data_IF_857024001754
#
_entry.id   IF_857024001754
#
_cell.length_a   1.000
_cell.length_b   1.000
_cell.length_c   1.000
_cell.angle_alpha   90.00
_cell.angle_beta   90.00
_cell.angle_gamma   90.00
#
_symmetry.space_group_name_H-M   'P 1'
#
loop_
_entity.id
_entity.type
_entity.pdbx_description
1 polymer ?
#
# COMPACT_ATOMS: atom_id res chain seq x y z
N UNK A 1 17.70 30.68 -0.71
CA UNK A 1 18.28 29.13 -0.11
C UNK A 1 17.27 28.84 1.16
N UNK A 2 15.69 30.15 1.81
CA UNK A 2 15.55 29.52 3.07
C UNK A 2 14.26 28.94 2.55
N UNK A 3 14.01 28.27 1.83
CA UNK A 3 12.62 27.56 1.20
C UNK A 3 12.37 26.10 1.15
N UNK A 4 14.42 25.65 0.47
CA UNK A 4 14.12 24.48 0.19
C UNK A 4 13.84 23.67 1.70
N UNK A 5 14.66 24.21 3.22
CA UNK A 5 14.57 22.87 4.26
C UNK A 5 13.23 23.07 5.00
N UNK A 6 12.36 23.71 4.47
CA UNK A 6 10.89 23.92 4.93
C UNK A 6 10.56 22.90 4.55
N UNK A 7 10.68 22.56 3.31
CA UNK A 7 10.08 21.58 2.38
C UNK A 7 10.32 20.72 2.29
N UNK A 8 11.93 20.23 3.03
CA UNK A 8 12.45 18.64 3.20
C UNK A 8 11.70 18.17 4.39
N UNK A 9 11.09 19.15 5.46
CA UNK A 9 10.71 18.47 6.99
C UNK A 9 9.03 18.14 6.40
N UNK A 10 8.57 18.27 5.32
CA UNK A 10 7.00 18.58 4.98
C UNK A 10 6.87 17.28 4.44
N UNK A 11 7.71 16.74 4.25
CA UNK A 11 7.34 15.11 4.12
C UNK A 11 7.58 14.27 4.95
N UNK A 12 8.91 14.63 5.76
CA UNK A 12 8.88 14.43 7.17
C UNK A 12 7.52 14.29 7.80
N UNK A 13 6.54 15.46 7.68
CA UNK A 13 5.13 15.53 8.55
C UNK A 13 4.71 14.61 8.25
N UNK A 14 4.22 14.10 6.98
CA UNK A 14 3.12 13.31 6.86
C UNK A 14 4.01 11.69 6.34
N UNK A 15 5.19 11.37 6.23
CA UNK A 15 5.87 10.15 6.27
C UNK A 15 6.88 10.16 7.18
N UNK A 16 6.81 10.80 8.17
CA UNK A 16 8.02 10.55 9.43
C UNK A 16 7.34 10.65 10.56
N UNK A 17 6.23 11.06 11.00
CA UNK A 17 5.30 10.49 12.23
C UNK A 17 5.19 9.31 12.74
N UNK A 18 5.46 8.36 11.10
CA UNK A 18 5.29 6.49 11.27
C UNK A 18 6.91 6.19 11.97
N UNK A 19 7.12 6.95 11.69
CA UNK A 19 9.15 6.85 12.90
C UNK A 19 9.10 5.82 13.23
N UNK A 20 7.76 5.87 14.45
CA UNK A 20 7.84 4.89 15.51
C UNK A 20 7.87 3.07 15.35
N UNK A 21 7.45 2.96 13.78
CA UNK A 21 6.86 1.39 13.27
C UNK A 21 7.76 1.70 12.18
N UNK A 22 8.35 0.11 11.89
CA UNK A 22 9.02 -0.02 10.49
C UNK A 22 8.18 0.38 9.05
N UNK A 23 6.73 0.28 9.42
CA UNK A 23 6.66 0.53 8.45
C UNK A 23 5.53 2.19 7.57
N UNK A 24 6.14 3.03 6.30
CA UNK A 24 5.72 3.88 6.40
C UNK A 24 4.30 4.23 5.44
N UNK A 25 3.97 3.03 4.64
CA UNK A 25 2.34 3.16 4.21
C UNK A 25 1.96 1.64 4.17
N UNK A 26 0.41 1.75 4.39
CA UNK A 26 -0.13 0.83 4.22
C UNK A 26 -1.56 1.07 3.57
N UNK A 27 -1.77 0.08 2.64
CA UNK A 27 -3.44 -0.05 1.75
C UNK A 27 -3.64 -1.14 0.84
N UNK A 28 -4.87 -1.13 1.10
CA UNK A 28 -5.92 -2.66 0.68
C UNK A 28 -6.28 -1.49 -0.66
N UNK A 29 -6.24 -2.58 -1.71
CA UNK A 29 -6.77 -2.12 -3.30
C UNK A 29 -7.37 -3.40 -3.52
N UNK A 30 -8.01 -3.19 -5.20
CA UNK A 30 -9.00 -4.06 -5.75
C UNK A 30 -9.20 -3.73 -7.08
N UNK A 31 -8.63 -4.93 -8.07
CA UNK A 31 -9.31 -4.46 -9.42
C UNK A 31 -9.74 -6.04 -9.67
N UNK A 32 -10.40 -5.58 -11.13
CA UNK A 32 -11.01 -6.71 -11.69
C UNK A 32 -10.96 -6.72 -13.26
N UNK A 33 -9.94 -8.17 -13.54
CA UNK A 33 -9.65 -8.07 -14.88
C UNK A 33 -10.27 -9.61 -15.58
N UNK A 34 -9.91 -10.45 -15.93
CA UNK A 34 -10.12 -12.22 -16.16
C UNK A 34 -10.88 -12.48 -14.01
N UNK A 35 -10.33 -12.08 -13.89
CA UNK A 35 -10.81 -12.47 -12.30
C UNK A 35 -10.47 -11.33 -11.49
N UNK A 36 -11.66 -11.25 -9.78
CA UNK A 36 -11.47 -10.43 -8.99
C UNK A 36 -10.03 -10.61 -8.14
N UNK A 37 -8.87 -9.56 -8.14
CA UNK A 37 -8.45 -9.77 -7.38
C UNK A 37 -8.69 -8.24 -6.18
N UNK A 38 -7.86 -8.57 -5.02
CA UNK A 38 -7.48 -7.70 -3.72
C UNK A 38 -5.87 -7.59 -3.59
N UNK A 39 -5.10 -6.88 -2.97
CA UNK A 39 -4.18 -6.37 -2.85
C UNK A 39 -3.79 -5.65 -1.74
N UNK A 40 -3.20 -6.39 -0.75
CA UNK A 40 -2.59 -5.45 0.44
C UNK A 40 -1.11 -5.11 -0.09
N UNK A 41 -0.48 -3.42 0.31
CA UNK A 41 0.59 -3.09 -0.16
C UNK A 41 1.27 -2.59 0.97
N UNK A 42 2.60 -2.53 1.20
CA UNK A 42 3.13 -2.43 2.84
C UNK A 42 4.89 -1.94 1.70
N UNK A 43 4.64 -0.24 2.59
CA UNK A 43 6.19 -0.01 2.30
C UNK A 43 6.63 0.25 3.35
N UNK A 44 7.70 -0.13 3.73
CA UNK A 44 8.63 -0.21 4.82
C UNK A 44 9.71 0.92 4.62
N UNK A 45 10.51 1.35 5.67
CA UNK A 45 11.31 2.10 6.12
C UNK A 45 12.56 2.16 5.70
N UNK A 46 12.82 0.88 5.32
CA UNK A 46 13.92 0.37 4.22
C UNK A 46 14.02 0.43 3.00
N UNK A 47 13.07 1.05 2.26
CA UNK A 47 12.59 1.32 1.04
C UNK A 47 11.76 -0.16 0.28
N UNK A 48 11.83 -1.23 0.86
CA UNK A 48 11.55 -2.24 0.93
C UNK A 48 9.99 -2.44 0.69
N UNK A 49 9.13 -3.04 -0.64
CA UNK A 49 8.10 -2.93 -0.72
C UNK A 49 7.34 -3.64 -0.64
N UNK A 50 6.60 -4.68 0.26
CA UNK A 50 5.93 -6.14 0.27
C UNK A 50 3.96 -5.88 0.14
N UNK A 51 4.44 -6.29 -1.56
CA UNK A 51 2.82 -6.66 -1.74
C UNK A 51 2.43 -8.39 -1.68
N UNK A 52 1.00 -8.01 -1.01
CA UNK A 52 0.31 -9.64 -1.44
C UNK A 52 -0.91 -9.35 -2.14
N UNK A 53 -1.22 -10.40 -3.10
CA UNK A 53 -2.01 -10.30 -3.39
C UNK A 53 -3.07 -11.82 -3.74
N UNK A 54 -4.47 -11.75 -3.56
CA UNK A 54 -5.17 -12.53 -3.15
C UNK A 54 -6.36 -12.55 -4.35
N UNK A 55 -6.53 -13.67 -4.97
CA UNK A 55 -7.60 -14.17 -6.20
C UNK A 55 -8.03 -15.12 -5.72
N UNK A 56 -9.47 -16.05 -5.93
CA UNK A 56 -9.73 -17.25 -5.74
C UNK A 56 -9.05 -17.59 -4.51
N UNK A 57 -8.44 -19.29 -4.38
CA UNK A 57 -8.05 -19.57 -3.44
C UNK A 57 -6.57 -19.42 -3.23
N UNK A 58 -5.77 -18.17 -3.73
CA UNK A 58 -4.92 -18.25 -4.30
C UNK A 58 -4.48 -16.98 -3.27
N UNK A 59 -2.82 -17.10 -2.80
CA UNK A 59 -2.64 -15.49 -2.02
C UNK A 59 -1.13 -15.41 -2.68
N UNK A 60 -0.37 -14.84 -2.97
CA UNK A 60 0.62 -14.33 -3.10
C UNK A 60 1.37 -13.74 -3.09
N UNK A 61 2.96 -13.21 -2.72
CA UNK A 61 3.79 -12.14 -1.93
C UNK A 61 4.55 -12.38 -3.35
N UNK A 62 5.18 -10.85 -3.11
CA UNK A 62 6.34 -10.27 -3.71
C UNK A 62 6.99 -8.77 -3.16
N UNK A 63 8.65 -8.95 -3.29
CA UNK A 63 8.72 -7.61 -3.30
C UNK A 63 8.78 -7.00 -4.34
N UNK A 64 8.71 -5.29 -3.91
CA UNK A 64 8.48 -4.59 -5.09
C UNK A 64 9.25 -3.40 -4.58
N UNK A 65 10.01 -2.60 -5.20
CA UNK A 65 10.67 -1.05 -5.41
C UNK A 65 9.65 -0.04 -5.59
N UNK A 66 9.38 1.04 -4.95
CA UNK A 66 8.93 2.17 -5.24
C UNK A 66 9.67 3.69 -5.80
N UNK A 67 9.24 4.16 -6.62
CA UNK A 67 9.73 5.30 -7.25
C UNK A 67 8.75 6.78 -6.90
N UNK A 68 8.99 7.54 -6.47
CA UNK A 68 7.89 9.20 -6.21
C UNK A 68 8.15 9.77 -7.36
N UNK A 69 7.47 10.52 -7.88
CA UNK A 69 7.81 11.37 -9.11
C UNK A 69 6.71 12.04 -8.33
N UNK A 70 6.91 13.43 -8.74
CA UNK A 70 6.47 14.49 -7.99
C UNK A 70 6.53 15.93 -9.53
N UNK A 71 4.81 15.33 -9.85
CA UNK A 71 3.41 16.80 -10.61
C UNK A 71 3.38 17.40 -9.88
N UNK A 72 2.23 18.09 -10.48
CA UNK A 72 0.87 19.31 -9.67
C UNK A 72 0.23 18.15 -8.59
N UNK A 73 0.66 16.50 -8.61
CA UNK A 73 0.69 15.91 -7.41
C UNK A 73 1.52 14.60 -7.30
N UNK A 74 1.68 13.91 -6.40
CA UNK A 74 2.49 13.55 -5.88
C UNK A 74 2.16 11.79 -6.70
N UNK A 75 3.37 11.22 -7.72
CA UNK A 75 2.71 9.80 -8.27
C UNK A 75 3.92 9.06 -7.38
N UNK A 76 2.88 7.82 -6.78
CA UNK A 76 3.97 6.88 -6.29
C UNK A 76 3.58 5.34 -6.88
N UNK A 77 5.17 4.76 -7.55
CA UNK A 77 4.98 3.81 -8.46
C UNK A 77 5.74 2.52 -7.94
N UNK A 78 4.95 1.04 -7.89
CA UNK A 78 5.37 0.34 -7.16
C UNK A 78 5.43 -1.09 -7.87
N UNK A 79 6.83 -1.15 -8.08
CA UNK A 79 7.26 -2.21 -9.72
C UNK A 79 7.55 -3.69 -8.85
N UNK A 80 6.50 -4.36 -9.45
CA UNK A 80 7.35 -5.87 -8.62
C UNK A 80 8.37 -6.07 -8.87
N UNK A 81 8.91 -6.69 -8.22
CA UNK A 81 10.93 -7.25 -8.92
C UNK A 81 11.66 -7.91 -8.49
N UNK A 82 10.58 -8.91 -7.43
CA UNK A 82 10.82 -10.25 -7.00
C UNK A 82 10.27 -11.93 -7.38
N UNK A 83 10.72 -12.59 -7.54
CA UNK A 83 10.02 -13.85 -7.69
C UNK A 83 8.94 -14.17 -6.63
N UNK A 84 7.68 -14.30 -7.31
CA UNK A 84 6.02 -14.15 -6.20
C UNK A 84 6.30 -15.37 -5.50
N UNK A 85 5.97 -15.35 -4.20
CA UNK A 85 5.87 -16.53 -3.21
C UNK A 85 4.35 -16.86 -3.23
N UNK A 86 3.71 -18.40 -3.27
CA UNK A 86 2.99 -18.82 -3.25
C UNK A 86 2.66 -19.10 -1.47
N UNK A 87 1.51 -18.02 -0.74
CA UNK A 87 1.28 -18.49 0.76
C UNK A 87 0.03 -19.15 0.77
N UNK A 88 -0.61 -19.51 -0.16
CA UNK A 88 -1.63 -20.57 -0.59
C UNK A 88 -1.80 -20.74 -1.66
N UNK A 89 -2.50 -21.60 -1.82
CA UNK A 89 -2.83 -22.20 -3.63
C UNK A 89 -1.86 -22.65 -4.11
N UNK A 90 -1.76 -22.85 -5.40
CA UNK A 90 -0.72 -23.23 -6.24
C UNK A 90 -1.22 -22.65 -7.71
N UNK A 91 -0.18 -21.63 -8.23
CA UNK A 91 -0.54 -21.14 -9.77
C UNK A 91 0.86 -20.73 -10.46
N UNK A 92 0.61 -19.82 -11.74
CA UNK A 92 1.44 -19.29 -11.77
C UNK A 92 0.75 -17.15 -11.54
N UNK A 93 2.44 -16.92 -11.22
CA UNK A 93 1.52 -15.28 -11.47
C UNK A 93 2.60 -14.36 -11.56
N UNK A 94 2.52 -13.16 -12.07
CA UNK A 94 3.92 -12.05 -12.70
C UNK A 94 3.15 -11.25 -11.37
N UNK A 95 4.18 -10.54 -10.99
CA UNK A 95 4.18 -9.39 -9.97
C UNK A 95 3.48 -8.21 -11.35
N UNK A 96 2.90 -7.79 -10.15
CA UNK A 96 2.06 -6.63 -10.99
C UNK A 96 2.70 -5.28 -10.41
N UNK A 97 2.55 -4.40 -11.15
CA UNK A 97 2.58 -3.07 -11.04
C UNK A 97 1.83 -2.23 -10.66
N UNK A 98 1.68 -1.16 -9.60
CA UNK A 98 0.63 -0.16 -9.53
C UNK A 98 1.26 1.31 -9.56
N UNK A 99 0.71 2.21 -9.74
CA UNK A 99 0.65 3.43 -9.95
C UNK A 99 -0.82 4.24 -8.71
N UNK A 100 -0.22 5.51 -8.26
CA UNK A 100 -0.89 5.87 -7.40
C UNK A 100 -0.63 7.28 -7.55
N UNK A 101 -1.95 7.83 -7.60
CA UNK A 101 -2.22 9.19 -7.40
C UNK A 101 -2.51 9.53 -6.29
N UNK A 102 -1.60 10.25 -5.46
CA UNK A 102 -1.49 10.25 -3.47
C UNK A 102 -1.35 12.08 -3.50
N UNK A 103 -2.64 12.94 -2.65
CA UNK A 103 -2.92 13.83 -2.52
C UNK A 103 -1.31 14.65 -1.30
N UNK A 104 -1.08 16.12 -1.25
CA UNK A 104 -0.23 16.09 -0.64
C UNK A 104 -0.13 16.03 0.96
N UNK A 105 -1.14 15.50 1.56
CA UNK A 105 -1.53 15.06 2.46
C UNK A 105 -1.38 13.33 2.56
N UNK A 106 -1.27 13.25 1.95
CA UNK A 106 -0.49 11.45 1.69
C UNK A 106 -2.11 10.41 1.87
N UNK A 107 -2.76 11.19 1.02
CA UNK A 107 -4.05 10.33 1.03
C UNK A 107 -3.90 9.25 -0.26
N UNK A 108 -4.56 8.29 -0.86
CA UNK A 108 -4.34 7.66 -2.08
C UNK A 108 -5.33 8.38 -2.99
N UNK A 109 -5.52 9.18 -4.10
CA UNK A 109 -6.59 9.51 -5.00
C UNK A 109 -6.86 9.21 -5.48
N UNK A 110 -6.46 8.08 -6.28
CA UNK A 110 -6.68 7.41 -7.47
C UNK A 110 -5.91 6.17 -7.90
N UNK A 111 -5.88 4.72 -8.39
CA UNK A 111 -4.45 4.15 -8.92
C UNK A 111 -4.70 3.54 -10.13
N UNK A 112 -4.42 2.83 -10.90
CA UNK A 112 -4.23 1.76 -12.13
C UNK A 112 -3.20 1.05 -11.59
N UNK A 113 -2.98 -0.53 -11.74
CA UNK A 113 -2.20 -1.53 -12.08
C UNK A 113 -2.31 -1.83 -13.53
N UNK A 114 -1.06 -2.81 -13.88
CA UNK A 114 -1.01 -3.32 -14.97
C UNK A 114 -0.27 -4.58 -14.63
N UNK A 115 -0.31 -5.71 -15.54
CA UNK A 115 0.48 -6.90 -15.05
C UNK A 115 1.30 -6.90 -16.58
N UNK A 116 2.15 -7.83 -16.90
CA UNK A 116 3.34 -7.79 -17.95
C UNK A 116 2.74 -7.99 -19.17
N UNK A 117 1.23 -8.22 -19.64
CA UNK A 117 0.34 -8.11 -20.98
C UNK A 117 0.15 -6.65 -20.90
N UNK A 118 0.43 -5.36 -20.11
CA UNK A 118 0.27 -3.78 -20.32
C UNK A 118 -1.23 -3.48 -19.68
N UNK A 119 -2.03 -4.37 -19.64
CA UNK A 119 -3.29 -4.02 -19.51
C UNK A 119 -4.12 -3.30 -18.27
N UNK A 120 -3.78 -2.14 -18.62
CA UNK A 120 -4.27 -1.43 -17.55
C UNK A 120 -5.52 -1.57 -16.93
N UNK A 121 -5.85 -1.76 -14.90
CA UNK A 121 -6.94 -2.18 -14.56
C UNK A 121 -7.02 -0.91 -13.48
N UNK A 122 -7.80 0.07 -13.48
CA UNK A 122 -8.30 0.79 -12.74
C UNK A 122 -8.53 0.00 -11.04
N UNK A 123 -7.70 0.63 -9.74
CA UNK A 123 -7.83 0.30 -8.84
C UNK A 123 -9.02 0.89 -7.89
N UNK A 124 -10.14 0.08 -6.96
CA UNK A 124 -11.10 0.49 -6.28
C UNK A 124 -9.92 0.47 -4.62
N UNK A 125 -10.31 1.84 -4.19
CA UNK A 125 -9.41 1.48 -2.58
C UNK A 125 -10.03 0.83 -1.37
N UNK A 126 -9.93 0.07 -1.06
CA UNK A 126 -10.84 -0.39 -0.09
C UNK A 126 -10.30 0.06 1.41
N UNK A 127 -9.34 1.11 1.52
CA UNK A 127 -9.12 1.54 2.85
C UNK A 127 -10.33 2.58 2.90
N UNK A 128 -11.03 1.97 4.68
CA UNK A 128 -12.16 2.92 5.40
C UNK A 128 -11.88 3.79 6.29
N UNK A 129 -12.68 4.69 6.39
CA UNK A 129 -12.70 5.61 7.43
C UNK A 129 -13.34 4.77 8.87
N UNK A 130 -13.62 3.68 8.74
CA UNK A 130 -14.04 2.76 9.48
C UNK A 130 -12.84 1.26 9.94
N UNK A 131 -12.23 1.48 11.14
CA UNK A 131 -11.17 0.48 11.91
C UNK A 131 -12.15 -1.29 11.66
N UNK A 132 -12.77 -1.52 11.94
CA UNK A 132 -13.28 -2.84 12.23
C UNK A 132 -12.99 -2.96 10.43
N UNK A 133 -13.80 -2.32 9.48
CA UNK A 133 -13.62 -3.02 7.79
C UNK A 133 -11.72 -3.18 7.60
N UNK A 134 -11.36 -2.06 7.95
CA UNK A 134 -9.45 -2.50 7.95
C UNK A 134 -9.40 -3.55 8.53
N UNK A 135 -9.57 -3.73 9.63
CA UNK A 135 -8.21 -4.84 10.33
C UNK A 135 -9.51 -6.16 9.37
N UNK A 136 -10.22 -6.06 9.61
CA UNK A 136 -11.59 -7.35 8.67
C UNK A 136 -10.87 -7.65 7.12
N UNK A 137 -10.27 -6.54 6.77
CA UNK A 137 -9.34 -6.49 5.09
C UNK A 137 -7.54 -7.34 5.82
N UNK A 138 -7.23 -7.06 6.96
CA UNK A 138 -6.02 -7.16 7.32
C UNK A 138 -5.65 -8.61 7.29
N UNK A 139 -6.81 -8.93 8.31
CA UNK A 139 -7.02 -10.35 8.69
C UNK A 139 -7.68 -11.37 7.30
N UNK A 140 -7.67 -10.79 6.18
CA UNK A 140 -7.56 -12.02 4.62
C UNK A 140 -6.54 -11.94 4.10
N UNK A 141 -5.35 -11.19 4.63
CA UNK A 141 -3.59 -11.19 3.97
C UNK A 141 -2.69 -11.63 5.25
N UNK A 142 -2.82 -11.44 6.07
CA UNK A 142 -1.79 -11.53 7.40
C UNK A 142 -2.56 -12.22 8.96
N UNK A 143 -1.35 -12.68 9.50
CA UNK A 143 -2.03 -13.54 10.75
C UNK A 143 -0.82 -12.92 11.95
N UNK A 144 -1.60 -13.21 13.03
CA UNK A 144 -0.77 -12.33 14.44
C UNK A 144 0.83 -13.15 14.14
N UNK A 145 1.03 -14.31 13.47
CA UNK A 145 2.40 -14.73 13.37
C UNK A 145 3.00 -14.64 12.58
N UNK A 146 2.55 -13.40 11.14
CA UNK A 146 3.33 -12.82 10.26
C UNK A 146 3.90 -11.49 10.85
N UNK A 147 5.35 -11.44 11.00
CA UNK A 147 6.57 -10.57 11.17
C UNK A 147 5.88 -8.78 11.42
N UNK A 148 5.30 -8.67 10.10
CA UNK A 148 4.64 -7.75 9.95
C UNK A 148 3.14 -7.12 10.67
N UNK A 149 2.80 -7.52 10.78
CA UNK A 149 1.15 -7.76 11.43
C UNK A 149 1.10 -6.76 12.67
N UNK A 150 2.11 -6.72 13.73
CA UNK A 150 2.40 -5.77 14.49
C UNK A 150 2.21 -4.80 14.14
N UNK A 151 3.04 -4.35 13.58
CA UNK A 151 3.59 -2.42 13.05
C UNK A 151 2.28 -2.57 11.56
N UNK A 152 1.80 -3.14 11.64
CA UNK A 152 0.63 -2.96 9.81
C UNK A 152 -0.85 -2.52 11.07
N UNK A 153 -0.74 -3.39 12.42
CA UNK A 153 -2.48 -2.98 13.17
C UNK A 153 -1.83 -1.72 13.38
N UNK A 154 -0.75 -1.32 14.35
CA UNK A 154 -0.49 0.02 14.99
C UNK A 154 -0.20 1.35 13.75
N UNK A 155 0.13 0.75 12.70
CA UNK A 155 -0.43 2.02 11.45
C UNK A 155 -1.73 1.86 11.10
N UNK A 156 -3.21 1.40 11.27
CA UNK A 156 -3.95 1.41 10.91
C UNK A 156 -4.51 1.93 12.25
N UNK A 157 -4.39 1.41 13.42
CA UNK A 157 -5.02 2.39 14.57
C UNK A 157 -4.36 3.72 14.63
N UNK A 158 -2.96 4.42 14.08
CA UNK A 158 -2.22 5.72 13.78
C UNK A 158 -3.50 6.00 12.98
N UNK A 159 -4.00 5.74 11.72
CA UNK A 159 -4.47 6.80 11.07
C UNK A 159 -6.40 6.84 11.50
N UNK A 160 -6.97 5.40 11.84
CA UNK A 160 -8.24 6.28 12.58
C UNK A 160 -8.32 7.55 13.36
N UNK A 161 -7.17 7.18 14.30
CA UNK A 161 -6.92 8.90 15.67
C UNK A 161 -6.52 9.60 14.41
N UNK A 162 -5.80 9.88 13.41
CA UNK A 162 -5.94 10.62 12.98
C UNK A 162 -7.00 11.58 11.49
N UNK A 163 -7.88 10.58 11.68
CA UNK A 163 -9.31 10.69 10.85
C UNK A 163 -10.21 11.59 11.66
N UNK A 164 -10.40 10.28 12.92
CA UNK A 164 -11.31 11.21 13.78
C UNK A 164 -10.51 12.99 14.47
N UNK A 165 -9.76 12.74 14.37
CA UNK A 165 -9.11 14.41 14.86
C UNK A 165 -9.46 15.18 13.78
N UNK A 166 -9.58 15.06 12.55
CA UNK A 166 -9.88 15.80 11.11
C UNK A 166 -10.94 16.13 11.53
N UNK A 167 -12.20 15.26 11.75
CA UNK A 167 -13.38 15.61 11.85
C UNK A 167 -14.44 16.17 13.09
N UNK A 168 -13.22 16.74 14.38
CA UNK A 168 -13.73 17.54 15.05
C UNK A 168 -13.12 19.46 15.15
#
# INVERSE_FOLDING_TARGET
MKKLYALFLLIFSVFVFSQSCGINSYGFVKWTSNKTYTASIIVKNDYKTTVRVKYDDIMVQYEADYDVQHLDDVILKIEGTGTPVFLKGKSSYNPDTFIFRISQEGNIISGTTYDSSQVRNKLEILDSDNMDNNLALLEQFYTEKDADYPEIVKSLLYFDYTNKKKKK
#
